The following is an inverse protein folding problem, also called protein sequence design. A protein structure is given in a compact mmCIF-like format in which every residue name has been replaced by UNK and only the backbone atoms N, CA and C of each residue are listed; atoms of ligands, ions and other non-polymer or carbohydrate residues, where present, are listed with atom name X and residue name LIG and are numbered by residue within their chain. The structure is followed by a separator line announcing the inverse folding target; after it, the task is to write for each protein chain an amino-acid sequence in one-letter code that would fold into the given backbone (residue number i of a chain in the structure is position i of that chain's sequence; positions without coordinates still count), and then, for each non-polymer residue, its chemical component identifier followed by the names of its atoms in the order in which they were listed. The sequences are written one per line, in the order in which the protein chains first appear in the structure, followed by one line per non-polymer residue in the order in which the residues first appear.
data_IF_525093568356
#
_entry.id   IF_525093568356
#
_cell.length_a   1.000
_cell.length_b   1.000
_cell.length_c   1.000
_cell.angle_alpha   90.00
_cell.angle_beta   90.00
_cell.angle_gamma   90.00
#
_symmetry.space_group_name_H-M   'P 1'
#
loop_
_entity.id
_entity.type
_entity.pdbx_description
1 polymer ?
#
# COMPACT_ATOMS: atom_id res chain seq x y z
N UNK A 1 53.68 -41.16 -23.12
CA UNK A 1 55.10 -41.08 -22.28
C UNK A 1 54.13 -40.40 -20.72
N UNK A 2 53.36 -41.37 -19.78
CA UNK A 2 54.20 -41.34 -18.76
C UNK A 2 54.08 -40.46 -17.34
N UNK A 3 53.15 -41.29 -16.27
CA UNK A 3 53.58 -41.15 -15.20
C UNK A 3 53.42 -39.57 -14.97
N UNK A 4 52.37 -39.18 -13.47
CA UNK A 4 52.84 -39.99 -12.25
C UNK A 4 51.65 -39.36 -11.34
N UNK A 5 50.70 -40.29 -10.09
CA UNK A 5 50.48 -40.83 -10.13
C UNK A 5 51.51 -40.67 -8.22
N UNK A 6 50.42 -39.68 -7.49
CA UNK A 6 50.25 -40.02 -6.01
C UNK A 6 49.28 -40.13 -5.47
N UNK A 7 48.13 -40.96 -5.14
CA UNK A 7 48.19 -41.69 -3.65
C UNK A 7 47.88 -40.78 -2.82
N UNK A 8 46.81 -40.41 -2.06
CA UNK A 8 46.81 -40.57 -0.96
C UNK A 8 45.44 -41.15 -0.25
N UNK A 9 44.70 -41.81 -0.05
CA UNK A 9 43.38 -42.10 0.91
C UNK A 9 42.59 -42.23 0.59
N UNK A 10 41.76 -43.22 -0.08
CA UNK A 10 39.77 -43.17 0.34
C UNK A 10 40.18 -43.38 2.04
N UNK A 11 39.23 -42.67 2.69
CA UNK A 11 38.68 -42.57 4.30
C UNK A 11 37.37 -42.60 3.76
N UNK A 12 36.68 -43.86 3.40
CA UNK A 12 35.45 -44.28 3.40
C UNK A 12 35.13 -44.20 5.03
N UNK A 13 34.43 -42.37 5.03
CA UNK A 13 33.87 -42.60 6.60
C UNK A 13 32.12 -42.92 6.41
N UNK A 14 31.61 -44.03 6.50
CA UNK A 14 30.16 -44.96 6.32
C UNK A 14 29.91 -43.45 7.68
N UNK A 15 29.44 -43.07 7.20
CA UNK A 15 28.48 -42.27 8.31
C UNK A 15 27.03 -43.16 8.34
N UNK A 16 26.78 -43.81 8.91
CA UNK A 16 25.83 -44.49 9.77
C UNK A 16 24.46 -43.97 10.21
N UNK A 17 23.65 -43.73 9.81
CA UNK A 17 22.24 -43.60 10.11
C UNK A 17 22.39 -41.66 10.95
N UNK A 18 20.99 -41.18 10.36
CA UNK A 18 19.57 -41.61 9.74
C UNK A 18 18.98 -40.88 8.76
N UNK A 19 18.57 -41.76 7.54
CA UNK A 19 17.62 -40.84 6.80
C UNK A 19 16.61 -40.18 7.85
N UNK A 20 17.24 -39.08 8.18
CA UNK A 20 15.62 -38.43 8.23
C UNK A 20 15.51 -37.36 6.83
N UNK A 21 14.53 -38.46 6.24
CA UNK A 21 13.33 -37.63 5.03
C UNK A 21 12.66 -36.92 6.15
N UNK A 22 12.93 -35.79 6.43
CA UNK A 22 11.90 -34.83 7.02
C UNK A 22 11.49 -34.48 5.06
N UNK A 23 10.27 -35.22 5.10
CA UNK A 23 9.20 -34.50 4.42
C UNK A 23 9.06 -32.82 4.93
N UNK A 24 9.94 -32.24 4.48
CA UNK A 24 9.89 -30.86 4.67
C UNK A 24 8.66 -30.68 4.07
N UNK A 25 7.19 -30.61 4.13
CA UNK A 25 6.10 -30.54 3.99
C UNK A 25 6.47 -28.62 4.27
N UNK A 26 6.67 -28.43 3.18
CA UNK A 26 6.84 -26.49 3.81
C UNK A 26 5.56 -26.05 4.39
N UNK A 27 5.43 -25.65 5.73
CA UNK A 27 4.81 -24.97 6.64
C UNK A 27 5.07 -23.56 5.55
N UNK A 28 4.30 -23.14 4.84
CA UNK A 28 3.88 -22.27 4.21
C UNK A 28 3.35 -21.65 5.24
N UNK A 29 4.22 -21.27 6.51
CA UNK A 29 3.49 -20.14 7.29
C UNK A 29 3.49 -19.03 6.35
N UNK A 30 2.03 -18.95 5.79
CA UNK A 30 1.27 -17.62 5.61
C UNK A 30 1.43 -16.50 6.55
N UNK A 31 2.60 -16.08 6.98
CA UNK A 31 2.41 -14.38 7.77
C UNK A 31 1.47 -13.91 7.01
N UNK A 32 0.64 -14.30 7.04
CA UNK A 32 -0.83 -13.37 7.01
C UNK A 32 -0.53 -11.86 7.27
N UNK A 33 0.72 -11.28 6.48
CA UNK A 33 0.90 -9.86 6.46
C UNK A 33 -0.57 -8.84 5.82
N UNK A 34 -1.21 -9.07 6.89
CA UNK A 34 -2.29 -7.72 6.85
C UNK A 34 -1.90 -6.82 6.27
N UNK A 35 -1.74 -6.38 4.91
CA UNK A 35 -0.97 -5.10 4.53
C UNK A 35 -2.34 -4.15 4.86
N UNK A 36 -1.96 -3.50 5.83
CA UNK A 36 -3.07 -2.41 6.34
C UNK A 36 -3.31 -1.24 4.84
N UNK A 37 -4.43 -1.26 4.31
CA UNK A 37 -4.76 -0.23 3.02
C UNK A 37 -4.82 0.83 4.20
N UNK A 38 -4.70 1.66 3.28
CA UNK A 38 -4.45 2.85 3.59
C UNK A 38 -4.90 3.94 2.39
N UNK A 39 -6.16 3.75 1.88
CA UNK A 39 -6.88 4.54 0.98
C UNK A 39 -6.25 6.46 1.15
N UNK A 40 -5.87 6.48 -0.42
CA UNK A 40 -6.00 8.21 -0.28
C UNK A 40 -6.85 8.98 -0.71
N UNK A 41 -6.86 10.18 0.69
CA UNK A 41 -8.58 10.88 0.31
C UNK A 41 -7.86 12.38 0.05
N UNK A 42 -9.34 12.67 -0.80
CA UNK A 42 -9.24 13.72 -1.61
C UNK A 42 -10.79 15.09 -1.93
N UNK A 43 -10.26 15.80 -1.33
CA UNK A 43 -11.27 16.82 -1.69
C UNK A 43 -11.14 17.55 -3.03
N UNK A 44 -12.73 16.82 -3.79
CA UNK A 44 -12.99 17.54 -4.68
C UNK A 44 -13.83 18.80 -4.86
N UNK A 45 -13.76 20.18 -5.29
CA UNK A 45 -14.51 21.24 -5.38
C UNK A 45 -15.45 21.29 -6.29
N UNK A 46 -14.93 20.32 -7.54
CA UNK A 46 -15.91 20.26 -8.84
C UNK A 46 -14.76 20.41 -10.45
N UNK A 47 -13.77 21.50 -10.22
CA UNK A 47 -12.45 21.61 -11.08
C UNK A 47 -11.05 21.21 -10.23
N UNK A 48 -11.15 20.91 -9.24
CA UNK A 48 -9.78 20.65 -9.10
C UNK A 48 -9.85 19.31 -7.42
N UNK A 49 -8.81 18.91 -7.10
CA UNK A 49 -8.67 17.44 -6.42
C UNK A 49 -7.24 18.18 -5.47
N UNK A 50 -8.10 17.83 -4.37
CA UNK A 50 -6.94 18.62 -3.23
C UNK A 50 -6.33 17.44 -2.24
N UNK A 51 -5.29 16.98 -2.20
CA UNK A 51 -4.81 15.53 -1.34
C UNK A 51 -5.13 16.07 0.21
N UNK A 52 -5.95 15.27 0.76
CA UNK A 52 -6.35 16.04 2.51
C UNK A 52 -5.04 14.46 3.35
N UNK A 53 -5.00 15.31 4.37
CA UNK A 53 -4.11 14.28 4.97
C UNK A 53 -5.30 13.77 5.90
N UNK A 54 -4.91 12.69 6.84
CA UNK A 54 -5.97 11.73 7.36
C UNK A 54 -6.74 12.87 8.58
N UNK A 55 -5.79 13.68 9.54
CA UNK A 55 -6.40 14.46 10.66
C UNK A 55 -7.23 15.79 9.78
N UNK A 56 -6.64 15.79 8.48
CA UNK A 56 -7.73 17.30 8.30
C UNK A 56 -8.86 16.64 8.30
N UNK A 57 -9.60 15.77 7.66
CA UNK A 57 -10.70 14.84 7.95
C UNK A 57 -11.80 15.21 8.75
N UNK A 58 -11.19 15.43 10.37
CA UNK A 58 -11.74 15.83 11.20
C UNK A 58 -12.13 17.14 11.72
N UNK A 59 -11.68 18.20 10.75
CA UNK A 59 -11.95 19.75 10.58
C UNK A 59 -12.99 19.43 9.55
N UNK A 60 -13.37 18.43 9.15
CA UNK A 60 -14.66 18.34 7.53
C UNK A 60 -15.71 18.09 8.49
N UNK A 61 -16.61 19.05 8.59
CA UNK A 61 -17.76 19.24 9.45
C UNK A 61 -18.73 18.30 8.80
N UNK A 62 -19.75 17.13 9.00
CA UNK A 62 -20.56 16.44 8.35
C UNK A 62 -21.81 16.98 7.14
N UNK A 63 -22.19 17.98 7.68
CA UNK A 63 -23.08 18.94 7.64
C UNK A 63 -22.90 19.78 6.17
N UNK A 64 -21.34 19.75 5.64
CA UNK A 64 -20.60 20.49 4.77
C UNK A 64 -20.78 19.86 3.46
N UNK A 65 -20.80 18.12 3.67
CA UNK A 65 -20.29 16.43 2.69
C UNK A 65 -21.90 17.08 1.88
N UNK A 66 -21.50 16.76 0.66
CA UNK A 66 -21.83 16.95 -0.76
C UNK A 66 -22.41 15.64 -0.85
N UNK A 67 -21.00 14.89 -1.09
CA UNK A 67 -21.01 13.41 -1.80
C UNK A 67 -19.84 12.69 -1.73
N UNK A 68 -19.65 11.77 -1.18
CA UNK A 68 -18.74 10.92 -0.94
C UNK A 68 -18.80 9.62 -2.36
N UNK A 69 -17.52 9.91 -2.61
CA UNK A 69 -17.44 9.14 -3.97
C UNK A 69 -15.88 7.95 -3.88
N UNK A 70 -16.20 6.48 -3.95
CA UNK A 70 -15.03 5.38 -3.35
C UNK A 70 -14.26 4.85 -4.35
N UNK A 71 -13.30 4.92 -4.93
CA UNK A 71 -12.54 4.72 -5.90
C UNK A 71 -11.89 3.06 -5.82
N UNK A 72 -12.12 1.74 -6.05
CA UNK A 72 -11.78 0.44 -5.96
C UNK A 72 -10.98 0.41 -7.02
N UNK A 73 -9.56 -0.71 -6.53
CA UNK A 73 -9.32 -1.89 -7.55
C UNK A 73 -8.74 -0.46 -8.94
N UNK A 74 -9.06 -0.72 -9.92
CA UNK A 74 -8.08 -0.33 -10.96
C UNK A 74 -8.47 0.97 -11.57
N UNK A 75 -9.68 1.52 -11.01
CA UNK A 75 -10.12 2.97 -11.62
C UNK A 75 -9.15 3.56 -10.18
N UNK A 76 -9.21 3.55 -9.20
CA UNK A 76 -8.22 4.37 -8.18
C UNK A 76 -6.77 4.68 -8.51
N UNK A 77 -6.02 3.69 -9.34
CA UNK A 77 -4.95 3.80 -9.95
C UNK A 77 -4.85 4.30 -11.18
N UNK A 78 -5.66 4.25 -12.14
CA UNK A 78 -6.10 4.77 -13.12
C UNK A 78 -5.53 6.25 -13.17
N UNK A 79 -7.09 7.03 -12.10
CA UNK A 79 -6.72 8.19 -11.94
C UNK A 79 -5.91 9.23 -10.97
N UNK A 80 -4.92 7.81 -9.85
CA UNK A 80 -4.57 8.56 -9.19
C UNK A 80 -3.26 8.12 -9.06
N UNK A 81 -2.55 6.94 -9.81
CA UNK A 81 -1.22 6.34 -10.05
C UNK A 81 -1.02 4.89 -8.72
N UNK A 82 0.48 5.38 -8.59
CA UNK A 82 0.61 3.73 -6.90
C UNK A 82 -0.25 4.69 -5.87
N UNK A 83 -0.43 6.13 -5.15
CA UNK A 83 -0.94 6.44 -4.49
C UNK A 83 -2.83 6.20 -4.44
N UNK A 84 -3.13 6.07 -5.59
CA UNK A 84 -4.42 5.30 -5.42
C UNK A 84 -4.48 3.65 -5.06
N UNK A 85 -3.34 3.12 -4.74
CA UNK A 85 -3.44 1.34 -4.95
C UNK A 85 -4.57 0.90 -3.70
N UNK A 86 -4.31 1.30 -3.00
CA UNK A 86 -5.54 1.20 -1.27
C UNK A 86 -6.70 1.54 -1.71
N UNK A 87 -7.26 2.28 -2.39
CA UNK A 87 -8.29 2.72 -3.11
C UNK A 87 -8.03 4.45 -2.56
N UNK A 88 -8.82 5.10 -2.98
CA UNK A 88 -9.17 6.68 -3.37
C UNK A 88 -10.72 6.71 -2.64
N UNK A 89 -10.91 7.64 -1.61
CA UNK A 89 -11.97 8.38 -1.33
C UNK A 89 -11.98 9.43 -1.59
N UNK A 90 -12.95 10.21 -2.54
CA UNK A 90 -13.12 11.28 -3.18
C UNK A 90 -14.21 12.07 -2.04
N UNK A 91 -14.30 13.22 -1.36
CA UNK A 91 -15.23 13.80 -0.72
C UNK A 91 -15.24 15.13 -1.28
N UNK A 92 -16.65 15.57 -1.35
CA UNK A 92 -17.29 16.53 -2.12
C UNK A 92 -18.09 17.62 -1.48
N UNK A 93 -17.55 18.92 -0.82
CA UNK A 93 -18.38 19.83 -0.51
C UNK A 93 -19.40 20.57 -0.85
N UNK A 94 -20.59 20.46 0.09
CA UNK A 94 -22.00 21.97 -0.28
C UNK A 94 -20.89 23.01 -0.82
N UNK A 95 -21.75 23.86 -1.64
CA UNK A 95 -21.53 24.95 -2.22
C UNK A 95 -21.81 26.22 -1.45
N UNK A 96 -22.94 25.99 -0.72
CA UNK A 96 -23.63 26.66 -0.26
C UNK A 96 -23.57 27.00 1.28
N UNK A 97 -22.22 26.41 1.52
CA UNK A 97 -21.93 26.20 3.01
C UNK A 97 -20.33 27.29 2.80
N UNK A 98 -20.74 28.48 3.56
CA UNK A 98 -19.89 29.22 3.39
C UNK A 98 -18.27 28.66 4.32
N UNK A 99 -18.40 28.31 5.86
CA UNK A 99 -17.53 27.45 6.33
C UNK A 99 -16.56 26.65 5.22
N UNK A 100 -17.25 25.68 4.70
CA UNK A 100 -16.76 24.73 3.66
C UNK A 100 -15.98 25.23 2.47
N UNK A 101 -16.55 26.74 2.30
CA UNK A 101 -15.71 27.30 1.07
C UNK A 101 -14.65 27.78 1.61
N UNK A 102 -14.51 28.48 2.84
CA UNK A 102 -13.53 28.98 3.67
C UNK A 102 -12.22 27.93 3.69
N UNK A 103 -12.68 26.61 4.07
CA UNK A 103 -11.72 25.46 4.46
C UNK A 103 -11.04 25.26 3.18
N UNK A 104 -11.86 25.14 1.66
CA UNK A 104 -11.60 24.53 0.30
C UNK A 104 -10.25 25.92 0.12
N UNK A 105 -10.98 27.43 0.35
CA UNK A 105 -10.06 28.33 -0.25
C UNK A 105 -8.57 28.33 0.43
N UNK A 106 -8.30 28.25 1.58
CA UNK A 106 -7.23 27.75 2.53
C UNK A 106 -6.35 26.57 2.51
N UNK A 107 -7.13 25.67 1.82
CA UNK A 107 -6.37 24.39 1.10
C UNK A 107 -5.72 24.81 -0.47
N UNK A 108 -6.45 25.70 -1.01
CA UNK A 108 -5.83 26.11 -2.46
C UNK A 108 -4.39 26.98 -2.16
N UNK A 109 -4.67 27.83 -1.15
CA UNK A 109 -3.63 28.77 -0.79
C UNK A 109 -2.11 28.25 -0.38
N UNK A 110 -3.15 27.27 0.37
CA UNK A 110 -1.04 26.41 1.06
C UNK A 110 -0.69 25.60 -0.41
N UNK A 111 -1.62 25.15 -1.14
CA UNK A 111 -0.73 24.09 -2.16
C UNK A 111 -0.38 24.73 -3.49
N UNK A 112 -0.66 26.55 -3.64
CA UNK A 112 0.25 27.48 -4.44
C UNK A 112 1.43 27.71 -3.85
N UNK A 113 1.92 27.72 -3.06
CA UNK A 113 3.34 27.55 -2.51
C UNK A 113 4.42 27.12 -2.97
#
# INVERSE_FOLDING_TARGET
MKNILTSLTIVLALVSGNAVAQDSALQKQTTNQVTEKRPLIILADGTENYKLERTAIKDITPDWIDAVEVLKDAKATEKFGDAGRDGVVIITLKKDVEAANLFLENLKKNNKK
#
